data_IF_791296601928
#
_entry.id   IF_791296601928
#
_cell.length_a   1.000
_cell.length_b   1.000
_cell.length_c   1.000
_cell.angle_alpha   90.00
_cell.angle_beta   90.00
_cell.angle_gamma   90.00
#
_symmetry.space_group_name_H-M   'P 1'
#
loop_
_entity.id
_entity.type
_entity.pdbx_description
1 polymer ?
#
# COMPACT_ATOMS: atom_id res chain seq x y z
N UNK A 1 -7.60 -5.63 10.93
CA UNK A 1 -6.51 -5.04 10.45
C UNK A 1 -7.62 -3.53 10.81
N UNK A 2 -8.66 -3.38 10.30
CA UNK A 2 -9.26 -1.97 10.43
C UNK A 2 -9.24 -1.51 11.72
N UNK A 3 -9.95 -2.85 12.53
CA UNK A 3 -9.96 -2.27 13.98
C UNK A 3 -8.55 -2.11 14.47
N UNK A 4 -7.83 -2.92 14.36
CA UNK A 4 -6.62 -3.02 14.24
C UNK A 4 -5.54 -1.31 14.83
N UNK A 5 -6.00 -1.08 13.19
CA UNK A 5 -5.27 0.36 13.37
C UNK A 5 -5.82 1.51 14.20
N UNK A 6 -7.49 1.44 14.18
CA UNK A 6 -8.29 2.40 14.63
C UNK A 6 -7.86 2.11 15.69
N UNK A 7 -7.65 1.17 16.66
CA UNK A 7 -6.84 0.87 18.07
C UNK A 7 -5.50 1.51 18.03
N UNK A 8 -4.66 1.99 17.23
CA UNK A 8 -3.45 2.73 17.76
C UNK A 8 -3.44 4.08 17.64
N UNK A 9 -4.73 4.57 17.16
CA UNK A 9 -5.18 6.20 17.29
C UNK A 9 -6.30 6.78 18.12
N UNK A 10 -6.09 7.68 18.50
CA UNK A 10 -6.93 8.62 19.77
C UNK A 10 -7.98 8.84 18.90
N UNK A 11 -9.27 9.63 19.06
CA UNK A 11 -10.18 10.24 18.28
C UNK A 11 -10.08 11.14 17.71
N UNK A 12 -9.47 12.06 18.36
CA UNK A 12 -9.08 13.33 18.18
C UNK A 12 -7.92 13.60 17.34
N UNK A 13 -7.04 12.66 16.82
CA UNK A 13 -5.83 12.59 16.44
C UNK A 13 -5.69 12.07 14.45
N UNK A 14 -6.47 13.32 13.63
CA UNK A 14 -6.31 13.42 12.22
C UNK A 14 -5.61 12.43 11.34
N UNK A 15 -6.06 10.78 11.01
CA UNK A 15 -5.17 10.31 10.41
C UNK A 15 -5.10 10.06 8.78
N UNK A 16 -4.16 10.75 8.53
CA UNK A 16 -3.96 10.75 6.80
C UNK A 16 -3.30 9.22 5.95
N UNK A 17 -4.73 9.23 5.71
CA UNK A 17 -4.99 7.89 4.63
C UNK A 17 -4.77 7.88 3.34
N UNK A 18 -3.11 7.46 2.83
CA UNK A 18 -2.59 7.23 1.38
C UNK A 18 -2.46 6.47 0.66
N UNK A 19 -3.21 6.40 -0.19
CA UNK A 19 -3.84 5.39 -1.21
C UNK A 19 -2.62 5.46 -2.13
N UNK A 20 -1.95 4.17 -2.42
CA UNK A 20 -0.77 4.05 -3.89
C UNK A 20 -1.65 3.65 -4.69
N UNK A 21 -1.54 4.41 -5.55
CA UNK A 21 -2.22 4.22 -6.92
C UNK A 21 -1.97 3.48 -7.74
N UNK A 22 -2.19 2.90 -8.26
CA UNK A 22 -3.99 2.37 -8.79
C UNK A 22 -3.95 1.00 -8.26
N UNK A 23 -3.27 -0.02 -8.10
CA UNK A 23 -3.75 -1.52 -7.14
C UNK A 23 -4.32 -1.13 -5.93
N UNK A 24 -3.74 -0.59 -5.25
CA UNK A 24 -4.51 -0.77 -3.52
C UNK A 24 -6.09 0.33 -3.67
N UNK A 25 -6.46 0.94 -4.71
CA UNK A 25 -7.86 1.89 -4.69
C UNK A 25 -8.86 0.63 -4.26
N UNK A 26 -8.89 -0.38 -4.13
CA UNK A 26 -10.39 -1.51 -3.74
C UNK A 26 -10.26 -1.23 -2.46
N UNK A 27 -9.23 -2.12 -2.06
CA UNK A 27 -8.69 -2.33 -0.38
C UNK A 27 -8.54 -1.19 0.36
N UNK A 28 -7.64 -0.14 -0.14
CA UNK A 28 -8.17 1.39 0.34
C UNK A 28 -9.32 1.99 1.14
N UNK A 29 -10.24 1.84 -0.05
CA UNK A 29 -11.91 2.03 -0.17
C UNK A 29 -12.60 1.44 1.31
N UNK A 30 -12.19 -0.05 1.04
CA UNK A 30 -13.26 -0.97 2.03
C UNK A 30 -12.41 -0.35 3.27
N UNK A 31 -11.14 -0.36 3.52
CA UNK A 31 -10.46 -0.25 4.92
C UNK A 31 -11.08 0.76 5.41
N UNK A 32 -10.73 2.03 4.71
CA UNK A 32 -11.44 3.80 5.98
C UNK A 32 -12.06 3.17 5.88
N UNK A 33 -13.65 2.55 5.36
CA UNK A 33 -15.16 2.34 5.34
C UNK A 33 -15.34 1.67 6.51
N UNK A 34 -14.82 0.95 6.98
CA UNK A 34 -14.42 0.07 8.39
C UNK A 34 -13.59 1.02 9.99
N UNK A 35 -13.01 2.01 9.26
CA UNK A 35 -13.08 2.90 10.70
C UNK A 35 -14.04 4.27 10.55
N UNK A 36 -14.94 4.14 10.79
CA UNK A 36 -16.67 5.28 10.92
C UNK A 36 -16.18 6.26 12.20
N UNK A 37 -15.17 5.76 12.93
CA UNK A 37 -15.11 6.44 14.32
C UNK A 37 -13.89 7.50 14.61
N UNK A 38 -13.15 7.48 13.28
CA UNK A 38 -12.03 7.92 12.82
C UNK A 38 -11.89 8.57 12.02
N UNK A 39 -11.14 10.26 12.58
CA UNK A 39 -11.38 11.61 11.71
C UNK A 39 -10.26 11.14 10.44
N UNK A 40 -10.49 10.65 9.04
CA UNK A 40 -9.93 9.85 7.79
C UNK A 40 -9.84 10.98 7.05
N UNK A 41 -8.81 11.51 6.67
CA UNK A 41 -8.60 12.27 5.49
C UNK A 41 -7.65 11.34 4.33
N UNK A 42 -8.17 11.56 3.19
CA UNK A 42 -7.73 10.93 2.18
C UNK A 42 -7.03 11.67 1.31
N UNK A 43 -5.74 10.93 1.02
CA UNK A 43 -5.40 11.48 -0.31
C UNK A 43 -4.27 10.10 -1.54
N UNK A 44 -3.51 10.94 -2.29
CA UNK A 44 -3.43 9.40 -2.87
C UNK A 44 -2.27 9.79 -3.62
N UNK A 45 -1.02 8.64 -3.86
CA UNK A 45 0.29 8.90 -4.28
C UNK A 45 0.26 7.73 -5.56
N UNK A 46 0.96 8.24 -6.77
CA UNK A 46 0.96 7.07 -7.69
C UNK A 46 2.63 6.70 -8.04
N UNK A 47 2.82 5.70 -8.27
CA UNK A 47 4.22 5.07 -8.04
C UNK A 47 4.39 4.67 -9.07
N UNK A 48 5.87 4.29 -10.11
CA UNK A 48 5.71 3.31 -10.63
C UNK A 48 7.35 2.80 -10.53
N UNK A 49 6.99 1.35 -10.43
CA UNK A 49 8.13 0.36 -10.01
C UNK A 49 8.77 -0.07 -12.25
N UNK A 50 10.11 0.61 -11.60
CA UNK A 50 11.02 0.00 -12.79
C UNK A 50 10.85 -1.69 -13.02
N UNK A 51 10.07 -2.17 -13.38
CA UNK A 51 10.75 -3.99 -13.36
C UNK A 51 11.14 -4.36 -14.60
N UNK A 52 10.74 -3.58 -16.06
CA UNK A 52 11.33 -4.09 -16.96
C UNK A 52 12.87 -3.20 -17.73
N UNK A 53 13.76 -3.42 -17.22
CA UNK A 53 15.09 -3.60 -17.36
C UNK A 53 15.92 -5.11 -16.93
N UNK A 54 16.85 -5.65 -17.57
CA UNK A 54 17.39 -6.51 -17.58
C UNK A 54 18.10 -5.99 -16.22
N UNK A 55 18.16 -5.09 -15.24
CA UNK A 55 18.64 -4.83 -14.56
C UNK A 55 17.62 -4.27 -13.78
N UNK A 56 17.13 -4.66 -12.22
CA UNK A 56 16.09 -4.86 -11.53
C UNK A 56 17.07 -3.68 -10.28
N UNK A 57 17.09 -2.57 -10.80
CA UNK A 57 17.95 -1.73 -10.22
C UNK A 57 16.93 -1.05 -8.91
N UNK A 58 15.97 -1.82 -8.85
CA UNK A 58 15.10 -0.89 -7.75
C UNK A 58 14.45 0.46 -7.81
N UNK A 59 14.53 0.80 -8.59
CA UNK A 59 14.31 1.73 -8.57
C UNK A 59 12.83 2.63 -8.62
N UNK A 60 12.29 3.16 -7.73
CA UNK A 60 10.84 3.55 -7.72
C UNK A 60 10.64 5.35 -7.78
N UNK A 61 9.85 5.26 -9.05
CA UNK A 61 9.47 6.51 -9.28
C UNK A 61 8.13 7.67 -8.85
N UNK A 62 8.09 8.75 -8.01
CA UNK A 62 6.87 9.16 -8.13
C UNK A 62 6.73 9.98 -9.18
N UNK A 63 5.48 9.58 -9.67
CA UNK A 63 4.56 10.43 -10.71
C UNK A 63 3.61 11.43 -10.62
N UNK A 64 2.90 10.62 -9.48
CA UNK A 64 1.89 11.95 -8.90
C UNK A 64 2.44 12.08 -6.91
N UNK A 65 2.54 13.36 -6.68
CA UNK A 65 2.49 13.65 -5.36
C UNK A 65 1.18 13.83 -4.54
N UNK A 66 1.15 13.52 -3.03
CA UNK A 66 0.34 14.20 -1.93
C UNK A 66 -0.17 15.58 -2.26
N UNK A 67 -1.39 16.10 -2.38
CA UNK A 67 -2.19 17.42 -2.35
C UNK A 67 -1.62 17.84 -0.42
N UNK A 68 -2.08 16.65 0.27
CA UNK A 68 -1.47 17.45 1.81
C UNK A 68 -0.01 16.96 2.13
N UNK A 69 -0.11 17.86 3.42
CA UNK A 69 1.13 18.05 3.89
C UNK A 69 1.28 16.71 4.98
N UNK A 70 1.87 15.78 5.12
CA UNK A 70 2.50 14.88 6.19
C UNK A 70 2.98 15.49 7.56
N UNK A 71 3.30 16.72 7.24
CA UNK A 71 4.26 17.07 8.23
C UNK A 71 3.57 17.50 9.75
N UNK A 72 3.68 16.69 10.69
CA UNK A 72 3.20 16.63 12.27
C UNK A 72 1.83 15.93 12.12
N UNK A 73 1.41 15.22 11.23
CA UNK A 73 0.26 13.92 10.96
C UNK A 73 0.85 13.03 11.04
N UNK A 74 -0.49 11.85 11.59
CA UNK A 74 0.06 10.43 11.48
C UNK A 74 -0.75 9.90 10.02
N UNK A 75 0.68 9.72 9.40
CA UNK A 75 0.16 9.19 8.04
C UNK A 75 -0.02 7.57 8.27
N UNK A 76 -1.15 7.26 7.27
CA UNK A 76 -1.20 4.90 6.89
C UNK A 76 -1.52 5.19 5.54
N UNK A 77 0.31 4.45 4.84
CA UNK A 77 -0.33 4.16 3.63
C UNK A 77 -0.70 2.62 3.57
N UNK A 78 -1.59 2.93 2.58
CA UNK A 78 -2.29 1.44 1.62
C UNK A 78 -1.93 1.40 0.82
N UNK A 79 -1.03 -0.29 0.49
CA UNK A 79 -0.68 -0.92 -0.60
C UNK A 79 -1.45 -2.22 -0.91
N UNK A 80 -1.62 -2.42 -2.56
CA UNK A 80 -2.25 -3.54 -2.72
C UNK A 80 -0.98 -4.54 -2.33
N UNK A 81 0.33 -4.35 -2.56
CA UNK A 81 0.76 -5.98 -2.50
C UNK A 81 2.75 -5.76 -2.25
N UNK A 82 2.73 -5.89 -0.97
CA UNK A 82 4.17 -6.27 -0.41
C UNK A 82 5.14 -7.03 -1.24
N UNK A 83 5.47 -7.01 -2.10
CA UNK A 83 5.89 -7.78 -3.41
C UNK A 83 7.95 -7.73 -2.98
N UNK A 84 8.61 -6.85 -3.08
CA UNK A 84 10.03 -6.89 -3.51
C UNK A 84 10.23 -5.81 -2.26
N UNK A 85 9.66 -5.48 -1.95
CA UNK A 85 9.52 -3.98 -0.76
C UNK A 85 10.18 -3.04 -0.78
N UNK A 86 10.45 -2.53 -2.32
CA UNK A 86 11.09 -1.48 -2.74
C UNK A 86 10.36 -0.17 -2.78
N UNK A 87 9.14 -0.55 -2.64
CA UNK A 87 7.78 0.45 -3.04
C UNK A 87 7.44 0.97 -1.36
N UNK A 88 7.60 0.14 -0.64
CA UNK A 88 7.41 0.58 0.76
C UNK A 88 8.71 1.15 1.48
N UNK A 89 9.76 0.57 0.99
CA UNK A 89 11.07 1.46 1.56
C UNK A 89 10.75 2.85 0.68
N UNK A 90 11.01 3.14 -0.45
CA UNK A 90 10.62 4.36 -0.96
C UNK A 90 9.74 5.13 -0.50
N UNK A 91 8.61 4.74 0.06
CA UNK A 91 7.33 5.24 0.72
C UNK A 91 8.05 6.23 1.83
N UNK A 92 8.30 5.04 2.94
CA UNK A 92 8.77 5.30 4.12
C UNK A 92 9.61 6.68 4.01
N UNK A 93 10.88 6.18 3.48
CA UNK A 93 11.94 7.59 3.67
C UNK A 93 11.06 8.23 3.17
N UNK A 94 10.38 8.33 2.07
CA UNK A 94 10.11 9.84 1.35
C UNK A 94 9.33 10.50 2.41
N UNK A 95 8.52 10.12 3.25
CA UNK A 95 7.51 10.62 3.89
C UNK A 95 8.14 11.00 5.23
N UNK A 96 9.36 10.05 5.23
CA UNK A 96 9.91 9.98 6.80
C UNK A 96 10.56 12.00 6.74
N UNK A 97 11.17 12.23 5.78
CA UNK A 97 11.95 13.05 5.17
C UNK A 97 11.25 14.64 5.23
N UNK A 98 9.73 14.66 5.57
CA UNK A 98 8.69 15.97 5.65
C UNK A 98 8.33 15.99 7.05
N UNK A 99 8.76 15.27 8.12
CA UNK A 99 8.35 15.20 8.93
C UNK A 99 6.95 15.12 9.85
N UNK A 100 6.95 13.32 9.40
CA UNK A 100 5.72 13.21 10.09
C UNK A 100 5.36 12.83 11.68
N UNK A 101 4.45 12.48 12.16
CA UNK A 101 4.48 11.75 13.51
C UNK A 101 4.90 10.94 13.38
N UNK A 102 4.17 10.04 12.75
CA UNK A 102 4.51 8.66 12.20
C UNK A 102 4.10 8.52 10.92
N UNK A 103 4.76 6.86 10.09
CA UNK A 103 4.27 6.20 8.88
C UNK A 103 3.80 4.70 8.88
N UNK A 104 3.08 4.42 9.40
CA UNK A 104 2.02 2.95 8.91
C UNK A 104 1.86 2.55 7.65
N UNK A 105 2.23 1.67 7.83
CA UNK A 105 2.01 0.82 6.69
C UNK A 105 0.80 -0.45 6.60
N UNK A 106 -0.33 -0.73 5.70
CA UNK A 106 -1.43 -1.54 5.17
C UNK A 106 -1.30 -1.89 4.21
N UNK A 107 -1.16 -3.38 4.06
CA UNK A 107 -1.17 -3.83 2.74
C UNK A 107 -2.36 -5.13 2.83
N UNK A 108 -3.14 -5.16 1.46
CA UNK A 108 -4.12 -6.65 1.34
C UNK A 108 -3.13 -7.69 1.52
N UNK A 109 -2.06 -8.25 0.69
CA UNK A 109 -1.25 -8.77 0.31
C UNK A 109 0.21 -8.39 0.44
N UNK A 110 0.81 -9.92 1.21
CA UNK A 110 2.01 -9.57 1.82
C UNK A 110 2.96 -11.19 1.24
N UNK A 111 4.08 -10.89 0.50
CA UNK A 111 4.50 -12.19 -0.18
C UNK A 111 6.21 -11.89 0.45
N UNK A 112 6.61 -12.72 1.33
CA UNK A 112 7.65 -12.38 1.88
C UNK A 112 8.81 -13.25 1.22
N UNK A 113 8.02 -14.44 0.26
CA UNK A 113 9.18 -14.96 -0.50
C UNK A 113 9.66 -14.54 -1.22
N UNK A 114 9.62 -13.21 -1.87
CA UNK A 114 9.93 -11.85 -3.26
C UNK A 114 11.17 -11.49 -2.32
N UNK A 115 10.74 -10.71 -1.17
CA UNK A 115 11.53 -9.68 -0.37
C UNK A 115 13.01 -9.98 -0.62
N UNK A 116 13.26 -8.14 -1.28
CA UNK A 116 14.65 -8.00 -1.51
C UNK A 116 14.95 -7.03 -0.65
N UNK A 117 14.69 -6.58 0.10
CA UNK A 117 14.90 -5.08 0.65
C UNK A 117 13.92 -5.14 2.51
N UNK A 118 15.08 -4.93 3.45
CA UNK A 118 14.29 -5.08 4.52
C UNK A 118 12.82 -4.00 5.03
N UNK A 119 11.74 -4.14 4.22
CA UNK A 119 11.03 -3.29 4.08
C UNK A 119 9.50 -4.35 4.62
N UNK A 120 8.32 -4.17 5.63
CA UNK A 120 7.54 -4.82 5.67
C UNK A 120 6.42 -3.68 5.87
N UNK A 121 5.16 -4.17 5.57
CA UNK A 121 3.84 -3.33 6.32
C UNK A 121 3.60 -4.04 7.99
N UNK A 122 3.22 -3.17 8.27
CA UNK A 122 2.87 -2.94 9.83
C UNK A 122 1.31 -3.88 9.93
N UNK A 123 0.47 -3.50 9.36
CA UNK A 123 -0.89 -4.39 8.78
C UNK A 123 -0.79 -5.46 7.85
N UNK A 124 -1.62 -6.21 7.59
CA UNK A 124 -1.37 -7.31 6.61
C UNK A 124 -2.59 -7.83 6.83
N UNK A 125 -3.09 -8.11 5.55
CA UNK A 125 -5.09 -9.15 5.94
C UNK A 125 -4.69 -10.81 5.42
N UNK A 126 -3.53 -10.39 4.40
CA UNK A 126 -3.16 -11.77 3.76
C UNK A 126 -1.54 -12.01 3.60
N UNK A 127 -0.76 -13.20 4.33
CA UNK A 127 0.11 -13.71 3.80
C UNK A 127 0.47 -14.66 2.67
N UNK A 128 1.00 -14.82 1.21
CA UNK A 128 1.01 -15.48 0.40
C UNK A 128 2.36 -16.27 0.29
N UNK A 129 2.09 -17.49 1.01
CA UNK A 129 3.71 -18.34 1.23
C UNK A 129 4.29 -18.88 0.00
N UNK A 130 4.13 -18.84 -1.14
CA UNK A 130 4.48 -19.11 -2.58
C UNK A 130 4.31 -17.89 -3.57
N UNK A 131 5.41 -18.27 -4.14
CA UNK A 131 5.41 -17.48 -5.50
C UNK A 131 4.09 -17.84 -6.67
N UNK A 132 3.45 -16.84 -6.43
CA UNK A 132 1.80 -17.18 -7.09
C UNK A 132 1.79 -15.71 -7.96
N UNK A 133 1.08 -15.46 -9.20
CA UNK A 133 1.07 -14.17 -9.88
C UNK A 133 -0.97 -13.67 -9.69
N UNK A 134 -0.95 -13.38 -8.69
CA UNK A 134 -2.83 -12.96 -8.84
C UNK A 134 -3.31 -11.38 -9.30
N UNK A 135 -4.36 -11.46 -9.71
CA UNK A 135 -5.25 -10.59 -10.04
C UNK A 135 -6.71 -10.23 -9.45
N UNK A 136 -7.26 -9.05 -9.53
CA UNK A 136 -8.38 -8.47 -9.09
C UNK A 136 -8.02 -8.28 -7.36
N UNK A 137 -9.57 -7.29 -7.36
CA UNK A 137 -9.38 -6.58 -6.19
C UNK A 137 -8.51 -5.48 -6.11
N UNK A 138 -8.14 -4.69 -7.27
CA UNK A 138 -7.12 -3.98 -7.52
C UNK A 138 -6.27 -4.82 -7.71
N UNK A 139 -5.53 -5.46 -8.07
CA UNK A 139 -4.45 -6.26 -8.57
C UNK A 139 -4.95 -6.16 -10.38
N UNK A 140 -3.63 -6.13 -10.75
CA UNK A 140 -3.77 -6.57 -12.32
C UNK A 140 -2.75 -6.89 -12.88
N UNK A 141 -3.22 -7.94 -14.46
CA UNK A 141 -2.16 -8.57 -15.32
C UNK A 141 -3.16 -7.26 -16.83
N UNK A 142 -1.69 -6.63 -17.36
CA UNK A 142 -1.71 -5.83 -18.29
C UNK A 142 -2.43 -4.75 -18.03
N UNK A 143 -2.73 -4.16 -17.29
CA UNK A 143 -3.97 -2.96 -16.94
C UNK A 143 -5.66 -3.69 -16.92
N UNK A 144 -5.36 -4.83 -16.95
CA UNK A 144 -6.85 -5.66 -17.02
C UNK A 144 -7.11 -6.16 -15.46
N UNK A 145 -8.30 -7.03 -15.51
CA UNK A 145 -8.95 -7.69 -14.42
C UNK A 145 -9.20 -7.08 -12.65
N UNK A 146 -8.34 -5.79 -12.53
CA UNK A 146 -8.30 -4.77 -11.19
C UNK A 146 -10.18 -4.71 -10.49
N UNK A 147 -11.03 -5.09 -11.73
CA UNK A 147 -12.04 -4.86 -11.08
C UNK A 147 -13.13 -6.55 -10.91
N UNK A 148 -12.38 -7.29 -10.63
CA UNK A 148 -12.74 -8.81 -10.05
C UNK A 148 -13.07 -8.41 -8.59
N UNK A 149 -14.40 -9.32 -7.90
CA UNK A 149 -14.60 -8.92 -6.56
C UNK A 149 -13.64 -9.37 -5.70
N UNK A 150 -12.75 -10.51 -6.13
CA UNK A 150 -11.90 -11.40 -5.49
C UNK A 150 -10.62 -11.03 -6.00
N UNK A 151 -9.90 -11.87 -5.03
CA UNK A 151 -8.26 -12.46 -5.42
C UNK A 151 -8.06 -13.79 -6.24
N UNK A 152 -7.80 -13.87 -7.23
CA UNK A 152 -7.94 -14.73 -8.15
C UNK A 152 -6.19 -15.23 -8.60
N UNK A 153 -5.47 -16.44 -8.59
CA UNK A 153 -4.63 -16.89 -8.92
C UNK A 153 -4.49 -17.01 -10.28
N UNK A 154 -3.20 -15.97 -11.37
CA UNK A 154 -3.45 -16.61 -12.61
C UNK A 154 -2.47 -18.57 -13.41
N UNK A 155 -3.37 -18.90 -13.83
CA UNK A 155 -2.48 -20.23 -13.79
C UNK A 155 -2.78 -20.57 -15.17
N UNK A 156 -1.45 -20.96 -16.18
CA UNK A 156 -1.41 -21.17 -17.30
C UNK A 156 -2.17 -22.46 -17.47
N UNK A 157 -2.82 -22.32 -18.59
CA UNK A 157 -3.91 -23.46 -19.07
C UNK A 157 -3.30 -24.37 -20.10
#
# INVERSE_FOLDING_TARGET
>A
VAREIAAGYTDDEPILAVCILRGAVMFFTDLVKEMPDKNVMFDFVTLSSYENAMYTTGRVKLIQDLRESVEGRHVLVVEDIVDSGYTIDYIRRYFAAKNPLDVKVACLMDKPMTRKVDAYADYKVFTLERDAFIVGYGLDCGQLYRNLNGIYEVVDG
#
